data_IF_921780957281
#
_entry.id   IF_921780957281
#
_cell.length_a   1.000
_cell.length_b   1.000
_cell.length_c   1.000
_cell.angle_alpha   90.00
_cell.angle_beta   90.00
_cell.angle_gamma   90.00
#
_symmetry.space_group_name_H-M   'P 1'
#
loop_
_entity.id
_entity.type
_entity.pdbx_description
1 polymer ?
#
# COMPACT_ATOMS: atom_id res chain seq x y z
N UNK A 1 33.74 3.03 14.96
CA UNK A 1 33.04 1.70 14.31
C UNK A 1 31.85 2.12 13.20
N UNK A 2 32.25 1.27 11.83
CA UNK A 2 31.37 1.43 11.03
C UNK A 2 29.86 1.00 11.09
N UNK A 3 29.19 1.76 10.32
CA UNK A 3 27.42 1.53 10.49
C UNK A 3 27.03 0.27 9.37
N UNK A 4 26.45 -0.73 9.87
CA UNK A 4 25.59 -1.60 9.33
C UNK A 4 25.43 -1.35 8.30
N UNK A 5 24.61 -1.99 7.45
CA UNK A 5 23.71 -1.75 5.95
C UNK A 5 22.32 -1.03 6.50
N UNK A 6 21.93 -2.23 7.23
CA UNK A 6 20.57 -1.92 7.86
C UNK A 6 20.39 -0.71 8.81
N UNK A 7 21.73 -0.31 9.37
CA UNK A 7 21.59 1.02 10.18
C UNK A 7 21.78 2.17 9.32
N UNK A 8 22.32 2.10 8.16
CA UNK A 8 22.85 3.04 6.85
C UNK A 8 21.24 2.74 6.50
N UNK A 9 20.52 2.25 5.99
CA UNK A 9 19.29 2.19 5.12
C UNK A 9 18.03 2.68 6.25
N UNK A 10 18.14 2.53 7.76
CA UNK A 10 17.33 2.49 8.34
C UNK A 10 17.51 4.46 8.58
N UNK A 11 18.64 5.10 8.58
CA UNK A 11 19.30 6.22 9.16
C UNK A 11 18.81 7.40 7.61
N UNK A 12 18.91 6.39 6.46
CA UNK A 12 18.42 7.21 5.09
C UNK A 12 16.74 7.16 5.63
N UNK A 13 16.34 6.33 5.79
CA UNK A 13 14.70 6.35 5.42
C UNK A 13 14.07 7.11 6.60
N UNK A 14 14.51 7.39 7.29
CA UNK A 14 14.44 8.24 8.82
C UNK A 14 14.39 9.50 8.32
N UNK A 15 15.40 10.13 7.96
CA UNK A 15 15.86 11.64 7.62
C UNK A 15 15.69 12.20 6.50
N UNK A 16 15.11 11.22 5.32
CA UNK A 16 14.14 11.71 3.97
C UNK A 16 13.43 12.38 4.12
N UNK A 17 13.43 13.82 3.42
CA UNK A 17 12.16 14.08 2.99
C UNK A 17 11.35 14.38 2.02
N UNK A 18 10.75 15.17 1.80
CA UNK A 18 10.09 15.28 0.51
C UNK A 18 11.09 16.29 -0.27
N UNK A 19 10.84 17.00 0.05
CA UNK A 19 11.93 18.18 -0.35
C UNK A 19 13.26 17.50 -0.98
N UNK A 20 14.21 16.43 -0.34
CA UNK A 20 14.99 16.05 -1.23
C UNK A 20 14.58 15.05 -2.09
N UNK A 21 13.54 14.48 -2.87
CA UNK A 21 13.20 13.63 -3.59
C UNK A 21 13.50 14.43 -4.93
N UNK A 22 14.07 14.06 -6.07
CA UNK A 22 14.55 14.79 -7.48
C UNK A 22 12.97 14.84 -8.27
N UNK A 23 12.91 16.06 -8.87
CA UNK A 23 11.38 15.82 -9.72
C UNK A 23 11.30 14.90 -10.22
N UNK A 24 12.24 14.22 -10.93
CA UNK A 24 11.61 12.97 -12.06
C UNK A 24 11.32 11.58 -11.08
N UNK A 25 11.79 11.45 -9.65
CA UNK A 25 11.61 10.43 -9.10
C UNK A 25 10.15 10.68 -9.01
N UNK A 26 9.23 11.87 -8.37
CA UNK A 26 7.76 12.58 -8.17
C UNK A 26 7.06 11.81 -9.19
N UNK A 27 7.55 12.12 -10.37
CA UNK A 27 6.78 12.03 -11.17
C UNK A 27 6.34 10.55 -12.00
N UNK A 28 7.94 9.53 -11.68
CA UNK A 28 8.08 8.30 -11.65
C UNK A 28 6.84 7.99 -10.76
N UNK A 29 6.99 8.27 -9.64
CA UNK A 29 6.26 7.50 -8.43
C UNK A 29 5.02 7.64 -8.62
N UNK A 30 4.33 9.13 -9.00
CA UNK A 30 2.97 8.67 -9.43
C UNK A 30 2.74 8.15 -10.54
N UNK A 31 3.43 8.24 -11.65
CA UNK A 31 2.73 7.26 -12.74
C UNK A 31 2.67 5.43 -12.10
N UNK A 32 3.28 5.41 -11.01
CA UNK A 32 3.66 3.77 -10.80
C UNK A 32 1.97 3.60 -9.93
N UNK A 33 1.76 4.68 -8.65
CA UNK A 33 0.72 4.80 -7.76
C UNK A 33 -0.69 4.52 -8.93
N UNK A 34 -0.66 5.54 -9.80
CA UNK A 34 -1.80 5.60 -10.83
C UNK A 34 -1.95 4.34 -11.59
N UNK A 35 -0.55 3.70 -11.67
CA UNK A 35 -0.71 2.23 -12.45
C UNK A 35 -1.01 1.18 -11.47
N UNK A 36 -0.87 1.01 -10.24
CA UNK A 36 -1.08 0.22 -8.89
C UNK A 36 -2.70 0.18 -8.82
N UNK A 37 -3.24 1.68 -8.67
CA UNK A 37 -4.59 2.11 -8.51
C UNK A 37 -5.45 1.44 -9.64
N UNK A 38 -5.07 1.30 -11.00
CA UNK A 38 -5.68 0.75 -12.42
C UNK A 38 -5.51 -0.96 -11.97
N UNK A 39 -4.80 -1.29 -11.97
CA UNK A 39 -4.35 -2.85 -11.32
C UNK A 39 -5.45 -3.14 -10.67
N UNK A 40 -5.70 -2.41 -9.22
CA UNK A 40 -6.57 -3.07 -8.35
C UNK A 40 -7.89 -3.09 -8.79
N UNK A 41 -8.42 -2.10 -9.23
CA UNK A 41 -9.32 -1.52 -10.57
C UNK A 41 -9.85 -2.75 -11.18
N UNK A 42 -8.97 -3.06 -12.09
CA UNK A 42 -8.31 -4.08 -13.24
C UNK A 42 -8.92 -6.05 -12.50
N UNK A 43 -8.28 -5.87 -11.33
CA UNK A 43 -8.22 -7.21 -11.07
C UNK A 43 -9.29 -7.40 -9.48
N UNK A 44 -10.00 -6.15 -8.94
CA UNK A 44 -10.95 -6.72 -7.69
C UNK A 44 -12.33 -7.96 -8.10
N UNK A 45 -12.19 -7.70 -9.09
CA UNK A 45 -13.50 -9.02 -9.20
C UNK A 45 -13.26 -10.48 -9.40
N UNK A 46 -11.49 -10.69 -9.79
CA UNK A 46 -10.98 -11.83 -9.73
C UNK A 46 -11.74 -12.82 -8.06
N UNK A 47 -11.30 -13.84 -8.83
CA UNK A 47 -11.81 -15.03 -7.99
C UNK A 47 -11.44 -15.28 -6.02
N UNK A 48 -10.00 -14.88 -6.76
CA UNK A 48 -8.70 -15.32 -5.58
C UNK A 48 -9.18 -13.68 -4.49
N UNK A 49 -9.19 -12.38 -4.68
CA UNK A 49 -9.50 -11.01 -4.38
C UNK A 49 -11.06 -11.56 -3.39
N UNK A 50 -11.99 -12.12 -4.01
CA UNK A 50 -13.28 -12.32 -3.64
C UNK A 50 -13.05 -13.26 -2.25
N UNK A 51 -12.20 -14.24 -2.07
CA UNK A 51 -12.47 -15.57 -1.17
C UNK A 51 -11.29 -14.62 0.19
N UNK A 52 -10.71 -13.71 -0.27
CA UNK A 52 -9.76 -12.79 1.30
C UNK A 52 -10.29 -11.46 1.37
N UNK A 53 -11.54 -10.57 -0.10
CA UNK A 53 -12.51 -10.16 1.05
C UNK A 53 -13.28 -10.62 1.74
N UNK A 54 -14.13 -11.35 1.57
CA UNK A 54 -15.12 -12.65 2.24
C UNK A 54 -14.29 -12.91 3.59
N UNK A 55 -13.31 -13.16 3.57
CA UNK A 55 -12.73 -14.11 4.55
C UNK A 55 -12.12 -12.80 5.28
N UNK A 56 -12.01 -11.58 5.32
CA UNK A 56 -11.80 -10.23 6.02
C UNK A 56 -12.68 -9.48 6.33
N UNK A 57 -13.93 -9.38 5.64
CA UNK A 57 -15.04 -8.60 6.19
C UNK A 57 -15.46 -9.16 7.10
N UNK A 58 -15.87 -10.83 6.93
CA UNK A 58 -16.62 -11.67 7.97
C UNK A 58 -15.41 -11.84 9.07
N UNK A 59 -14.62 -11.43 9.29
CA UNK A 59 -13.52 -11.50 10.64
C UNK A 59 -13.91 -9.89 11.33
N UNK A 60 -14.58 -8.72 10.12
CA UNK A 60 -14.77 -7.41 11.10
C UNK A 60 -13.45 -6.62 11.89
N UNK A 61 -14.00 -5.87 12.80
CA UNK A 61 -13.06 -4.89 13.30
C UNK A 61 -13.08 -3.64 12.68
N UNK A 62 -12.50 -2.83 12.91
CA UNK A 62 -11.99 -0.98 13.23
C UNK A 62 -12.79 -0.78 11.46
N UNK A 63 -12.81 -0.01 11.23
CA UNK A 63 -12.96 0.61 9.93
C UNK A 63 -12.09 1.66 9.68
N UNK A 64 -11.00 1.31 9.36
CA UNK A 64 -9.75 2.21 9.02
C UNK A 64 -9.02 2.71 7.86
N UNK A 65 -9.57 1.49 6.88
CA UNK A 65 -9.27 1.82 5.40
C UNK A 65 -9.98 1.27 4.25
N UNK A 66 -10.64 1.52 3.40
CA UNK A 66 -10.80 0.80 2.55
C UNK A 66 -10.21 0.21 1.52
N UNK A 67 -11.05 -0.95 1.04
CA UNK A 67 -11.16 -1.63 0.21
C UNK A 67 -11.78 -0.91 -1.38
N UNK A 68 -10.48 -1.06 -2.14
CA UNK A 68 -10.80 -0.76 -3.21
C UNK A 68 -11.73 -1.28 -4.01
N UNK A 69 -12.32 -0.47 -4.65
CA UNK A 69 -13.79 -1.35 -5.63
C UNK A 69 -14.72 -1.98 -4.63
N UNK A 70 -14.89 -1.94 -3.38
CA UNK A 70 -16.14 -2.68 -3.45
C UNK A 70 -16.73 -1.63 -1.95
N UNK A 71 -15.52 -0.57 -1.58
CA UNK A 71 -16.55 0.65 -0.60
C UNK A 71 -17.01 0.40 0.84
N UNK A 72 -16.40 -0.74 1.21
CA UNK A 72 -16.14 -1.78 2.35
C UNK A 72 -14.63 -1.30 3.64
N UNK A 73 -15.08 -0.51 4.60
CA UNK A 73 -13.82 -0.68 5.62
C UNK A 73 -13.75 -1.66 6.60
N UNK A 74 -12.08 -1.84 6.80
CA UNK A 74 -11.69 -2.96 7.38
C UNK A 74 -10.13 -2.28 8.10
N UNK A 75 -9.72 -3.05 9.02
CA UNK A 75 -8.80 -2.97 9.58
C UNK A 75 -7.32 -2.44 8.60
N UNK A 76 -6.70 -1.42 8.44
CA UNK A 76 -5.49 -0.97 7.97
C UNK A 76 -4.75 -2.03 6.79
N UNK A 77 -3.88 -3.14 8.17
CA UNK A 77 -3.45 -4.26 8.08
C UNK A 77 -3.92 -4.88 6.99
N UNK A 78 -5.42 -5.33 7.33
CA UNK A 78 -6.18 -6.59 6.80
C UNK A 78 -6.43 -5.36 5.01
N UNK A 79 -6.53 -4.60 5.11
CA UNK A 79 -7.14 -3.90 3.63
C UNK A 79 -5.67 -4.19 2.79
N UNK A 80 -4.39 -3.79 3.28
CA UNK A 80 -2.99 -3.52 3.01
C UNK A 80 -2.59 -5.26 1.98
N UNK A 81 -3.66 -6.61 2.72
CA UNK A 81 -3.16 -7.65 2.05
C UNK A 81 -4.68 -7.52 1.10
N UNK A 82 -5.31 -7.21 0.99
CA UNK A 82 -6.72 -7.69 0.04
C UNK A 82 -6.72 -6.24 -1.00
N UNK A 83 -5.91 -5.05 -0.96
CA UNK A 83 -6.02 -4.00 -1.99
C UNK A 83 -4.62 -4.40 -3.17
#
# INVERSE_FOLDING_TARGET
MEKSISHQIAEFSVNLKFEDLQKKVVETTKKFIYDSIGCAFGGYHTKDVNILKDIYVNMGGKEEATLIGFGKKIPAVNATLVN
#
